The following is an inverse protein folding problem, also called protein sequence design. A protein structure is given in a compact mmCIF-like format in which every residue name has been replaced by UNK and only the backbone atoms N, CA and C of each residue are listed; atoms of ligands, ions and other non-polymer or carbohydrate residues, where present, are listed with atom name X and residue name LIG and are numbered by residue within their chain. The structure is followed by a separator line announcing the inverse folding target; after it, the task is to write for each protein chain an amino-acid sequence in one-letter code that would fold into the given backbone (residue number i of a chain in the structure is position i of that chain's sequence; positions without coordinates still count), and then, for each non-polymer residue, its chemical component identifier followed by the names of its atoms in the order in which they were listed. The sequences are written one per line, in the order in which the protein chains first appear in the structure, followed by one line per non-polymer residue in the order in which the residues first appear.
data_IF_173753009787
#
_entry.id   IF_173753009787
#
_cell.length_a   1.000
_cell.length_b   1.000
_cell.length_c   1.000
_cell.angle_alpha   90.00
_cell.angle_beta   90.00
_cell.angle_gamma   90.00
#
_symmetry.space_group_name_H-M   'P 1'
#
loop_
_entity.id
_entity.type
_entity.pdbx_description
1 polymer ?
#
# COMPACT_ATOMS: atom_id res chain seq x y z
N UNK A 1 7.25 2.53 11.62
CA UNK A 1 8.10 3.04 10.46
C UNK A 1 7.01 2.87 8.78
N UNK A 2 6.34 1.88 8.71
CA UNK A 2 5.05 2.05 7.25
C UNK A 2 4.28 2.98 7.76
N UNK A 3 3.92 3.37 8.82
CA UNK A 3 2.50 4.57 8.61
C UNK A 3 3.43 6.00 8.70
N UNK A 4 4.14 6.03 8.92
CA UNK A 4 5.01 7.20 8.77
C UNK A 4 5.26 7.85 7.17
N UNK A 5 5.62 6.63 6.77
CA UNK A 5 6.04 6.90 5.51
C UNK A 5 4.62 6.82 4.81
N UNK A 6 3.72 6.27 4.70
CA UNK A 6 2.45 6.21 4.18
C UNK A 6 1.48 7.78 4.36
N UNK A 7 1.87 8.16 5.77
CA UNK A 7 1.65 9.67 6.23
C UNK A 7 2.08 10.64 5.90
N UNK A 8 3.51 10.82 5.82
CA UNK A 8 3.97 11.65 4.71
C UNK A 8 3.81 11.88 3.24
N UNK A 9 3.82 10.92 2.54
CA UNK A 9 3.07 10.45 0.94
C UNK A 9 2.02 11.36 0.90
N UNK A 10 0.94 11.09 2.07
CA UNK A 10 -0.19 11.34 1.61
C UNK A 10 -0.67 12.95 1.97
N UNK A 11 0.30 13.33 2.87
CA UNK A 11 0.19 14.79 3.29
C UNK A 11 1.20 15.61 3.06
N UNK A 12 1.87 15.68 2.61
CA UNK A 12 3.53 16.42 2.42
C UNK A 12 4.20 16.24 1.01
N UNK A 13 3.98 15.15 0.13
CA UNK A 13 4.73 14.88 -0.91
C UNK A 13 4.12 15.38 -2.20
N UNK A 14 2.88 14.70 -2.14
CA UNK A 14 2.13 15.21 -3.76
C UNK A 14 0.12 14.93 -3.68
N UNK A 15 -0.79 16.23 -4.24
CA UNK A 15 -1.70 16.00 -4.30
C UNK A 15 -2.05 14.59 -5.24
N UNK A 16 -2.20 13.52 -4.30
CA UNK A 16 -2.90 12.21 -4.86
C UNK A 16 -4.41 11.98 -5.02
N UNK A 17 -4.90 11.27 -5.68
CA UNK A 17 -6.21 11.10 -6.50
C UNK A 17 -6.52 9.69 -5.64
N UNK A 18 -5.60 8.51 -6.00
CA UNK A 18 -6.14 7.59 -4.75
C UNK A 18 -4.37 6.82 -4.80
N UNK A 19 -4.53 5.66 -3.27
CA UNK A 19 -3.36 5.23 -2.94
C UNK A 19 -4.27 3.86 -2.82
N UNK A 20 -2.79 3.16 -3.22
CA UNK A 20 -3.00 1.50 -2.86
C UNK A 20 -1.90 0.94 -2.29
N UNK A 21 -2.44 0.42 -0.90
CA UNK A 21 -1.39 -0.36 -0.31
C UNK A 21 -1.44 -1.54 -0.32
N UNK A 22 -0.55 -2.45 -0.68
CA UNK A 22 -0.38 -3.85 -0.67
C UNK A 22 0.12 -4.25 0.85
N UNK A 23 -0.63 -5.73 1.39
CA UNK A 23 -0.20 -5.85 2.29
C UNK A 23 -0.84 -7.56 2.36
N UNK A 24 0.18 -8.37 3.37
CA UNK A 24 -0.48 -9.71 3.29
C UNK A 24 -1.62 -10.09 4.21
N UNK A 25 -1.89 -9.14 4.86
CA UNK A 25 -2.91 -9.46 5.92
C UNK A 25 -4.45 -8.13 6.00
N UNK A 26 -5.09 -8.63 5.16
CA UNK A 26 -6.09 -7.38 5.04
C UNK A 26 -7.13 -6.31 6.20
N UNK A 27 -7.34 -7.46 7.08
CA UNK A 27 -7.72 -7.09 8.71
C UNK A 27 -6.83 -5.67 8.80
N UNK A 28 -5.57 -6.14 8.84
CA UNK A 28 -4.57 -4.94 9.79
C UNK A 28 -4.62 -4.06 8.58
N UNK A 29 -4.14 -4.15 7.37
CA UNK A 29 -4.32 -3.50 6.18
C UNK A 29 -5.69 -2.08 6.28
N UNK A 30 -6.78 -2.62 6.75
CA UNK A 30 -8.02 -2.11 6.55
C UNK A 30 -7.95 -1.18 7.98
N UNK A 31 -7.40 -1.52 9.22
CA UNK A 31 -7.01 -1.14 9.92
C UNK A 31 -5.93 0.80 10.32
N UNK A 32 -5.24 0.22 9.16
CA UNK A 32 -4.42 1.27 8.68
C UNK A 32 -4.70 2.05 7.65
N UNK A 33 -6.09 1.64 6.86
CA UNK A 33 -6.70 2.71 5.73
C UNK A 33 -7.75 3.46 6.44
N UNK A 34 -8.35 2.72 7.44
CA UNK A 34 -9.42 3.88 8.45
C UNK A 34 -8.69 4.78 9.28
N UNK A 35 -7.16 4.59 10.11
CA UNK A 35 -6.71 5.65 10.29
C UNK A 35 -6.15 6.63 9.62
N UNK A 36 -5.63 6.49 8.45
CA UNK A 36 -4.71 7.20 7.46
C UNK A 36 -6.09 8.46 7.23
N UNK A 37 -7.21 7.65 6.73
CA UNK A 37 -8.46 8.18 5.87
C UNK A 37 -8.93 9.61 6.94
N UNK A 38 -8.77 8.71 8.50
CA UNK A 38 -8.97 9.89 9.42
C UNK A 38 -8.26 10.97 9.67
N UNK A 39 -6.84 10.48 9.51
CA UNK A 39 -5.96 11.45 9.81
C UNK A 39 -5.71 12.61 8.13
N UNK A 40 -6.15 12.40 7.25
CA UNK A 40 -5.51 12.73 5.85
C UNK A 40 -7.28 13.84 5.66
N UNK A 41 -8.25 13.74 6.39
CA UNK A 41 -9.42 14.08 5.80
C UNK A 41 -10.12 13.72 4.87
N UNK A 42 -9.46 12.22 3.71
CA UNK A 42 -10.13 11.92 2.98
C UNK A 42 -10.49 10.62 2.40
N UNK A 43 -11.87 10.97 3.02
CA UNK A 43 -12.27 9.22 2.79
C UNK A 43 -12.30 8.42 1.87
N UNK A 44 -12.24 7.25 1.49
CA UNK A 44 -12.58 6.61 0.06
C UNK A 44 -10.94 6.72 -0.91
N UNK A 45 -9.81 7.44 -0.77
CA UNK A 45 -8.97 7.64 -1.05
C UNK A 45 -8.09 6.43 -1.43
N UNK A 46 -7.86 5.54 -0.37
CA UNK A 46 -7.08 4.25 -0.02
C UNK A 46 -7.60 3.21 0.08
N UNK A 47 -6.92 2.27 -0.69
CA UNK A 47 -7.59 1.07 -1.41
C UNK A 47 -6.26 0.38 -0.66
N UNK A 48 -6.94 -1.28 -0.12
CA UNK A 48 -6.38 -2.49 0.64
C UNK A 48 -6.39 -3.63 -0.35
N UNK A 49 -4.86 -3.46 -1.05
CA UNK A 49 -5.34 -4.70 -1.76
C UNK A 49 -4.23 -5.82 -1.27
N UNK A 50 -4.67 -7.17 -1.88
CA UNK A 50 -3.52 -8.37 -1.05
C UNK A 50 -2.34 -8.42 -1.94
N UNK A 51 -1.01 -8.59 -1.23
CA UNK A 51 0.08 -8.45 -2.20
C UNK A 51 0.90 -9.12 -0.88
N UNK A 52 1.70 -10.71 -1.03
CA UNK A 52 2.61 -11.20 -0.72
C UNK A 52 3.78 -11.23 -1.83
N UNK A 53 4.93 -10.25 -1.38
CA UNK A 53 6.26 -10.26 -2.20
C UNK A 53 6.78 -11.34 -2.17
N UNK A 54 6.71 -12.33 -0.94
CA UNK A 54 7.53 -14.01 -1.35
C UNK A 54 6.75 -14.67 -2.10
N UNK A 55 5.60 -14.22 -2.85
CA UNK A 55 4.71 -15.34 -3.50
C UNK A 55 5.15 -14.61 -4.96
N UNK A 56 5.76 -15.12 -5.87
CA UNK A 56 5.71 -14.82 -7.15
C UNK A 56 4.16 -15.08 -8.40
N UNK A 57 3.71 -15.83 -7.79
CA UNK A 57 2.18 -15.35 -8.36
C UNK A 57 1.31 -14.88 -7.37
N UNK A 58 1.15 -14.55 -6.26
CA UNK A 58 0.87 -13.05 -5.64
C UNK A 58 1.49 -12.10 -6.10
N UNK A 59 2.59 -11.74 -6.57
CA UNK A 59 2.86 -10.79 -7.42
C UNK A 59 2.08 -10.48 -8.51
N UNK A 60 2.20 -11.68 -10.02
CA UNK A 60 2.06 -11.57 -10.52
C UNK A 60 0.28 -11.36 -10.86
N UNK A 61 -0.66 -11.94 -10.01
CA UNK A 61 -2.08 -11.27 -9.78
C UNK A 61 -2.38 -9.78 -9.48
N UNK A 62 -1.09 -9.57 -8.78
CA UNK A 62 -1.02 -8.11 -8.31
C UNK A 62 -1.29 -7.28 -9.19
N UNK A 63 -0.45 -7.30 -9.93
CA UNK A 63 0.40 -6.54 -11.57
C UNK A 63 -0.76 -6.63 -12.19
N UNK A 64 -1.18 -7.87 -12.58
CA UNK A 64 -2.50 -8.16 -13.68
C UNK A 64 -3.89 -7.39 -13.25
N UNK A 65 -3.80 -7.00 -11.97
CA UNK A 65 -4.79 -6.15 -11.39
C UNK A 65 -4.67 -4.68 -11.37
N UNK A 66 -3.28 -4.44 -11.43
CA UNK A 66 -2.65 -3.14 -11.68
C UNK A 66 -3.23 -2.53 -13.27
N UNK A 67 -2.46 -3.60 -13.71
CA UNK A 67 -2.28 -3.66 -15.30
C UNK A 67 -4.12 -3.20 -16.14
N UNK A 68 -4.88 -3.87 -15.33
CA UNK A 68 -6.28 -3.65 -15.98
C UNK A 68 -7.29 -2.69 -14.83
N UNK A 69 -6.63 -2.81 -14.08
CA UNK A 69 -7.85 -1.87 -13.46
C UNK A 69 -7.19 -0.47 -13.08
N UNK A 70 -6.17 -0.05 -13.53
CA UNK A 70 -5.68 1.52 -13.15
C UNK A 70 -5.33 1.80 -14.84
N UNK A 71 -5.92 2.93 -14.74
CA UNK A 71 -5.98 3.86 -16.23
C UNK A 71 -4.57 4.37 -15.99
N UNK A 72 -3.82 4.57 -14.99
CA UNK A 72 -2.38 5.12 -14.69
C UNK A 72 -2.05 4.34 -13.33
N UNK A 73 -0.59 4.56 -13.79
CA UNK A 73 0.22 4.55 -12.09
C UNK A 73 1.13 5.88 -12.23
N UNK A 74 1.05 6.54 -11.22
CA UNK A 74 2.50 8.32 -11.42
C UNK A 74 3.42 6.97 -10.66
N UNK A 75 3.52 6.52 -9.68
CA UNK A 75 4.63 6.01 -8.73
C UNK A 75 4.24 4.93 -7.83
N UNK A 76 5.66 3.61 -7.94
CA UNK A 76 5.34 2.54 -7.36
C UNK A 76 6.41 2.65 -5.88
N UNK A 77 5.90 2.21 -4.70
CA UNK A 77 6.77 2.70 -3.85
C UNK A 77 7.01 1.23 -3.15
N UNK A 78 8.02 0.31 -3.28
CA UNK A 78 8.64 -0.57 -2.48
C UNK A 78 9.14 -0.93 -1.93
N UNK A 79 8.17 -0.89 -0.36
CA UNK A 79 8.94 -0.69 0.81
C UNK A 79 8.48 -1.87 2.03
N UNK A 80 8.38 -2.99 1.10
CA UNK A 80 8.11 -4.23 1.93
C UNK A 80 9.33 -5.29 2.44
N UNK A 81 10.01 -4.60 3.19
CA UNK A 81 11.29 -5.15 3.91
C UNK A 81 10.86 -6.12 4.96
N UNK A 82 11.82 -7.54 5.05
CA UNK A 82 11.60 -8.17 5.81
C UNK A 82 13.31 -8.39 6.91
N UNK A 83 12.86 -7.99 8.03
CA UNK A 83 13.86 -8.29 8.96
C UNK A 83 13.93 -9.34 9.34
N UNK A 84 14.65 -10.45 8.57
CA UNK A 84 14.78 -11.29 9.83
C UNK A 84 15.61 -11.77 10.67
N UNK A 85 14.82 -11.82 11.61
CA UNK A 85 15.48 -11.96 13.11
C UNK A 85 16.54 -12.71 13.41
N UNK A 86 16.33 -14.12 12.89
CA UNK A 86 17.37 -15.30 12.82
C UNK A 86 18.83 -15.25 12.12
N UNK A 87 18.97 -13.62 11.95
CA UNK A 87 20.75 -13.83 11.08
C UNK A 87 21.20 -12.45 11.84
N UNK A 88 20.75 -11.83 12.76
CA UNK A 88 20.40 -10.30 13.68
C UNK A 88 21.68 -10.23 14.80
#
# INVERSE_FOLDING_TARGET
MFMLLCNHVVNSLLPLDSLIIGSRNLERGNKVKLKLEKYTNRPDMIQIQELEMNSFQSVKSFANRANTQLKRLDIALLAAGLWNREFA
#
